data_IF_129688100729
#
_entry.id   IF_129688100729
#
_cell.length_a   1.000
_cell.length_b   1.000
_cell.length_c   1.000
_cell.angle_alpha   90.00
_cell.angle_beta   90.00
_cell.angle_gamma   90.00
#
_symmetry.space_group_name_H-M   'P 1'
#
loop_
_entity.id
_entity.type
_entity.pdbx_description
1 polymer ?
#
# COMPACT_ATOMS: atom_id res chain seq x y z
N UNK A 1 -35.36 15.67 2.75
CA UNK A 1 -35.94 14.24 2.44
C UNK A 1 -35.20 13.34 1.82
N UNK A 2 -34.15 13.51 1.12
CA UNK A 2 -33.30 12.38 0.58
C UNK A 2 -32.08 11.93 2.07
N UNK A 3 -32.37 12.61 3.31
CA UNK A 3 -31.13 11.91 4.21
C UNK A 3 -32.02 11.71 4.68
N UNK A 4 -33.17 11.52 5.28
CA UNK A 4 -34.06 10.91 5.95
C UNK A 4 -34.36 9.67 5.56
N UNK A 5 -34.37 9.25 4.14
CA UNK A 5 -34.49 8.16 3.44
C UNK A 5 -33.34 6.94 3.74
N UNK A 6 -32.12 7.56 3.69
CA UNK A 6 -30.82 7.50 4.09
C UNK A 6 -30.74 6.58 5.32
N UNK A 7 -31.13 7.14 6.32
CA UNK A 7 -31.04 7.23 7.48
C UNK A 7 -32.15 5.57 8.24
N UNK A 8 -33.15 5.29 7.04
CA UNK A 8 -34.60 4.28 7.09
C UNK A 8 -32.96 3.32 6.35
N UNK A 9 -33.23 3.21 5.49
CA UNK A 9 -32.32 2.64 4.74
C UNK A 9 -31.04 1.73 4.85
N UNK A 10 -30.33 2.17 5.54
CA UNK A 10 -29.11 1.73 6.25
C UNK A 10 -29.03 0.71 6.46
N UNK A 11 -29.78 0.40 8.10
CA UNK A 11 -30.11 -0.25 8.72
C UNK A 11 -30.78 -1.69 7.87
N UNK A 12 -31.75 -1.04 7.26
CA UNK A 12 -32.28 -2.29 6.28
C UNK A 12 -31.15 -3.27 5.60
N UNK A 13 -30.61 -2.58 4.86
CA UNK A 13 -29.11 -2.68 3.71
C UNK A 13 -28.55 -3.67 4.37
N UNK A 14 -28.03 -3.56 5.65
CA UNK A 14 -27.10 -3.61 6.88
C UNK A 14 -27.36 -5.65 7.34
N UNK A 15 -28.50 -5.48 7.57
CA UNK A 15 -29.05 -6.42 8.28
C UNK A 15 -30.35 -7.32 7.61
N UNK A 16 -30.65 -6.61 6.49
CA UNK A 16 -32.10 -7.68 6.13
C UNK A 16 -30.93 -8.62 5.17
N UNK A 17 -31.19 -10.04 5.57
CA UNK A 17 -31.17 -11.07 5.06
C UNK A 17 -32.02 -11.32 3.28
N UNK A 18 -33.42 -10.56 3.23
CA UNK A 18 -34.17 -10.81 2.53
C UNK A 18 -33.60 -10.28 1.10
N UNK A 19 -32.69 -9.59 0.79
CA UNK A 19 -31.62 -9.49 -0.61
C UNK A 19 -30.71 -10.02 -0.67
N UNK A 20 -31.35 -10.38 -2.03
CA UNK A 20 -30.64 -11.34 -3.14
C UNK A 20 -29.26 -10.32 -3.34
N UNK A 21 -28.74 -11.19 -4.12
CA UNK A 21 -26.74 -10.42 -4.63
C UNK A 21 -26.97 -9.77 -5.74
N UNK A 22 -28.45 -10.25 -6.06
CA UNK A 22 -28.56 -9.10 -7.43
C UNK A 22 -29.30 -8.21 -7.43
N UNK A 23 -30.44 -8.01 -6.08
CA UNK A 23 -30.73 -6.64 -5.72
C UNK A 23 -29.76 -5.67 -5.23
N UNK A 24 -28.81 -6.34 -4.12
CA UNK A 24 -27.46 -5.49 -3.84
C UNK A 24 -26.85 -5.23 -4.85
N UNK A 25 -26.33 -5.62 -6.11
CA UNK A 25 -25.51 -5.21 -7.31
C UNK A 25 -25.96 -4.48 -7.53
N UNK A 26 -27.93 -4.31 -8.00
CA UNK A 26 -28.91 -3.14 -8.49
C UNK A 26 -28.60 -1.96 -8.13
N UNK A 27 -28.90 -1.96 -6.73
CA UNK A 27 -28.50 -1.14 -5.45
C UNK A 27 -26.96 -0.34 -5.66
N UNK A 28 -26.46 -0.57 -5.48
CA UNK A 28 -25.18 -0.53 -5.76
C UNK A 28 -25.15 0.25 -6.80
N UNK A 29 -25.64 -0.12 -7.75
CA UNK A 29 -25.11 0.94 -9.29
C UNK A 29 -25.94 2.11 -9.41
N UNK A 30 -27.01 1.99 -8.78
CA UNK A 30 -28.26 2.90 -8.90
C UNK A 30 -28.47 4.04 -7.36
N UNK A 31 -27.65 3.91 -6.46
CA UNK A 31 -27.97 4.10 -5.40
C UNK A 31 -27.21 5.30 -4.81
N UNK A 32 -27.14 6.44 -4.07
CA UNK A 32 -26.14 7.15 -3.84
C UNK A 32 -25.04 6.27 -2.80
N UNK A 33 -23.80 6.95 -3.07
CA UNK A 33 -23.02 6.68 -1.82
C UNK A 33 -23.25 5.78 -0.44
N UNK A 34 -23.93 6.48 0.55
CA UNK A 34 -24.40 5.82 1.32
C UNK A 34 -24.88 4.64 1.38
N UNK A 35 -25.84 4.11 0.72
CA UNK A 35 -26.04 3.11 0.09
C UNK A 35 -25.51 2.11 0.19
N UNK A 36 -24.11 2.53 -0.84
CA UNK A 36 -23.23 1.46 -1.31
C UNK A 36 -22.09 1.42 0.24
N UNK A 37 -22.04 2.25 0.91
CA UNK A 37 -21.39 2.31 2.27
C UNK A 37 -21.59 1.19 3.40
N UNK A 38 -23.23 1.11 3.09
CA UNK A 38 -23.97 0.24 4.18
C UNK A 38 -23.70 -1.15 3.54
N UNK A 39 -23.80 -1.69 1.71
CA UNK A 39 -23.95 -2.43 1.55
C UNK A 39 -22.60 -3.54 2.05
N UNK A 40 -21.36 -2.27 1.68
CA UNK A 40 -19.94 -2.71 2.12
C UNK A 40 -19.28 -3.10 3.21
N UNK A 41 -20.13 -2.57 4.40
CA UNK A 41 -20.78 -2.97 5.57
C UNK A 41 -21.52 -4.33 6.15
N UNK A 42 -21.89 -4.96 5.46
CA UNK A 42 -22.75 -6.31 5.16
C UNK A 42 -21.95 -7.32 6.01
N UNK A 43 -22.49 -8.81 6.47
CA UNK A 43 -21.68 -9.26 7.16
C UNK A 43 -20.92 -10.14 6.30
N UNK A 44 -21.71 -10.41 5.33
CA UNK A 44 -21.44 -11.27 4.05
C UNK A 44 -21.18 -10.51 2.87
N UNK A 45 -20.95 -10.57 1.79
CA UNK A 45 -20.71 -9.69 0.19
C UNK A 45 -19.73 -10.93 -0.40
N UNK A 46 -20.99 -11.01 -1.85
CA UNK A 46 -20.56 -11.70 -3.07
C UNK A 46 -19.57 -11.42 -3.59
N UNK A 47 -18.65 -12.23 -4.15
CA UNK A 47 -17.44 -11.89 -5.14
C UNK A 47 -18.34 -10.65 -6.44
N UNK A 48 -19.48 -11.45 -6.71
CA UNK A 48 -20.12 -10.05 -7.85
C UNK A 48 -20.24 -9.05 -7.49
N UNK A 49 -20.71 -8.57 -5.98
CA UNK A 49 -21.34 -7.82 -5.39
C UNK A 49 -19.95 -6.91 -4.69
N UNK A 50 -18.71 -7.05 -4.52
CA UNK A 50 -17.29 -6.70 -4.50
C UNK A 50 -17.03 -6.22 -5.09
N UNK A 51 -17.24 -6.84 -6.36
CA UNK A 51 -16.58 -6.32 -7.82
C UNK A 51 -17.65 -4.62 -8.15
N UNK A 52 -18.66 -5.14 -8.15
CA UNK A 52 -20.13 -3.89 -8.75
C UNK A 52 -19.54 -2.73 -7.85
N UNK A 53 -19.39 -2.84 -6.19
CA UNK A 53 -18.82 -1.93 -5.39
C UNK A 53 -17.72 -0.99 -5.64
N UNK A 54 -16.51 -1.80 -6.40
CA UNK A 54 -15.20 -1.29 -6.42
C UNK A 54 -15.46 -0.80 -8.34
N UNK A 55 -15.91 -1.08 -8.52
CA UNK A 55 -16.17 -0.51 -9.95
C UNK A 55 -17.31 1.28 -10.03
N UNK A 56 -18.67 1.24 -9.41
CA UNK A 56 -18.72 2.08 -8.72
C UNK A 56 -18.68 3.10 -7.67
N UNK A 57 -18.05 2.50 -6.93
CA UNK A 57 -17.40 3.44 -5.69
C UNK A 57 -16.30 4.06 -5.73
N UNK A 58 -15.93 4.62 -4.97
CA UNK A 58 -15.07 5.56 -4.46
C UNK A 58 -14.08 5.15 -3.67
N UNK A 59 -12.78 5.57 -3.45
CA UNK A 59 -11.44 4.55 -2.48
C UNK A 59 -12.08 4.90 -1.48
N UNK A 60 -12.98 5.45 -0.80
CA UNK A 60 -13.39 5.39 0.65
C UNK A 60 -13.98 3.83 1.35
N UNK A 61 -14.84 3.88 -0.15
CA UNK A 61 -15.71 2.36 -0.09
C UNK A 61 -14.92 1.35 -0.28
N UNK A 62 -14.13 1.55 -0.90
CA UNK A 62 -12.59 0.40 -1.49
C UNK A 62 -12.62 -0.23 -0.07
N UNK A 63 -11.93 1.25 0.90
CA UNK A 63 -11.34 0.97 1.97
C UNK A 63 -12.30 0.20 2.63
N UNK A 64 -13.11 0.11 3.19
CA UNK A 64 -14.35 -0.25 3.45
C UNK A 64 -14.72 -1.65 3.85
N UNK A 65 -14.81 -1.53 2.12
CA UNK A 65 -14.49 -3.29 1.79
C UNK A 65 -13.71 -4.08 1.89
N UNK A 66 -12.08 -3.51 2.01
CA UNK A 66 -11.01 -4.45 1.87
C UNK A 66 -10.92 -4.80 3.84
N UNK A 67 -11.38 -3.79 4.31
CA UNK A 67 -11.43 -4.10 6.05
C UNK A 67 -12.71 -4.74 6.35
N UNK A 68 -13.56 -5.10 5.57
CA UNK A 68 -14.88 -6.54 5.94
C UNK A 68 -14.32 -7.44 5.64
N UNK A 69 -13.92 -8.32 6.68
CA UNK A 69 -13.28 -9.65 6.60
C UNK A 69 -14.80 -10.81 5.62
N UNK A 70 -15.43 -10.23 5.98
CA UNK A 70 -16.92 -10.73 5.36
C UNK A 70 -17.65 -11.00 3.93
N UNK A 71 -16.51 -9.72 3.01
CA UNK A 71 -16.30 -9.80 1.47
C UNK A 71 -15.67 -10.93 1.05
N UNK A 72 -16.15 -10.80 -0.12
CA UNK A 72 -15.42 -12.14 -0.95
C UNK A 72 -14.82 -11.13 -1.88
N UNK A 73 -13.38 -11.15 -1.84
CA UNK A 73 -12.97 -10.56 -3.32
C UNK A 73 -11.79 -11.25 -3.89
N UNK A 74 -12.66 -11.23 -5.50
CA UNK A 74 -11.94 -12.28 -6.08
C UNK A 74 -10.80 -11.52 -6.87
N UNK A 75 -9.53 -12.19 -7.63
CA UNK A 75 -8.43 -11.73 -7.88
C UNK A 75 -8.67 -10.40 -8.60
N UNK A 76 -9.56 -10.28 -9.29
CA UNK A 76 -9.97 -9.37 -10.68
C UNK A 76 -10.26 -8.62 -9.85
N UNK A 77 -11.37 -8.46 -8.47
CA UNK A 77 -11.64 -7.48 -8.03
C UNK A 77 -10.26 -6.73 -7.18
N UNK A 78 -9.35 -7.61 -6.65
CA UNK A 78 -8.25 -7.31 -6.51
C UNK A 78 -7.43 -6.13 -7.37
N UNK A 79 -6.64 -6.95 -8.66
CA UNK A 79 -6.58 -5.76 -9.88
C UNK A 79 -7.22 -4.76 -10.11
N UNK A 80 -8.82 -4.84 -10.24
CA UNK A 80 -9.18 -3.06 -10.38
C UNK A 80 -9.62 -2.06 -8.76
N UNK A 81 -9.02 -3.27 -7.71
CA UNK A 81 -8.97 -2.09 -6.74
C UNK A 81 -7.76 -1.20 -6.72
N UNK A 82 -6.21 -2.50 -7.31
CA UNK A 82 -4.55 -1.88 -7.24
C UNK A 82 -5.19 -0.51 -8.82
N UNK A 83 -4.93 -0.85 -9.94
CA UNK A 83 -5.54 -0.17 -10.71
C UNK A 83 -6.10 1.58 -10.55
N UNK A 84 -7.00 1.04 -9.72
CA UNK A 84 -7.60 2.39 -9.62
C UNK A 84 -7.69 3.66 -7.89
N UNK A 85 -7.09 2.79 -6.93
CA UNK A 85 -6.70 3.75 -5.54
C UNK A 85 -5.34 2.61 -5.44
N UNK A 86 -4.27 2.33 -5.69
CA UNK A 86 -3.16 2.03 -5.78
C UNK A 86 -2.10 3.11 -4.54
N UNK A 87 -2.56 4.37 -5.01
CA UNK A 87 -2.00 5.96 -4.68
C UNK A 87 -2.85 5.79 -3.03
N UNK A 88 -3.84 4.88 -2.55
CA UNK A 88 -4.23 5.33 -1.47
C UNK A 88 -3.51 4.06 -0.14
N UNK A 89 -3.19 4.46 0.63
CA UNK A 89 -1.97 4.28 1.94
C UNK A 89 -3.43 3.13 2.35
N UNK A 90 -5.02 3.30 2.64
CA UNK A 90 -5.53 2.89 3.35
C UNK A 90 -5.92 1.76 2.22
N UNK A 91 -6.10 1.52 1.03
CA UNK A 91 -6.41 0.50 0.00
C UNK A 91 -5.23 -0.32 0.29
N UNK A 92 -3.87 -0.28 -0.04
CA UNK A 92 -2.78 -0.67 0.54
C UNK A 92 -2.32 -1.58 1.10
N UNK A 93 -2.68 -0.64 2.30
CA UNK A 93 -2.75 -2.06 4.05
C UNK A 93 -3.80 -2.65 3.81
N UNK A 94 -5.28 -2.09 3.57
CA UNK A 94 -6.22 -3.15 3.25
C UNK A 94 -5.98 -4.35 2.59
N UNK A 95 -5.36 -4.84 1.31
CA UNK A 95 -5.24 -5.78 0.73
C UNK A 95 -3.93 -6.61 1.39
N UNK A 96 -3.01 -5.62 1.90
CA UNK A 96 -1.97 -6.31 2.57
C UNK A 96 -2.23 -7.19 3.48
N UNK A 97 -3.21 -6.70 4.58
CA UNK A 97 -3.84 -7.30 5.60
C UNK A 97 -4.89 -8.26 5.51
N UNK A 98 -5.09 -8.67 4.38
CA UNK A 98 -6.39 -9.54 4.00
C UNK A 98 -5.37 -11.41 4.05
N UNK A 99 -5.61 -12.10 4.53
CA UNK A 99 -5.05 -13.49 4.69
C UNK A 99 -4.82 -14.21 3.05
N UNK A 100 -6.01 -14.11 2.05
CA UNK A 100 -5.99 -14.44 1.18
C UNK A 100 -5.73 -13.51 -0.32
N UNK A 101 -3.90 -12.94 0.15
CA UNK A 101 -3.71 -12.27 -0.39
C UNK A 101 -2.51 -12.44 -1.33
N UNK A 102 -3.13 -13.03 -2.74
CA UNK A 102 -2.28 -13.79 -3.50
C UNK A 102 -0.81 -13.08 -3.57
N UNK A 103 0.10 -13.48 -3.90
CA UNK A 103 1.27 -13.39 -3.78
C UNK A 103 1.93 -12.57 -5.66
N UNK A 104 1.17 -13.05 -6.72
CA UNK A 104 1.21 -12.26 -7.73
C UNK A 104 0.26 -11.12 -7.87
N UNK A 105 -0.33 -10.49 -7.06
CA UNK A 105 -0.62 -9.42 -6.74
C UNK A 105 -0.28 -8.64 -6.09
N UNK A 106 0.52 -9.02 -4.79
CA UNK A 106 1.60 -8.88 -4.11
C UNK A 106 2.76 -7.77 -4.96
N UNK A 107 3.28 -8.75 -5.90
CA UNK A 107 4.41 -8.29 -6.58
C UNK A 107 3.73 -6.83 -7.29
N UNK A 108 2.73 -7.13 -7.85
CA UNK A 108 1.90 -5.91 -8.89
C UNK A 108 1.91 -4.69 -8.08
N UNK A 109 1.27 -5.01 -6.96
CA UNK A 109 1.07 -3.54 -6.09
C UNK A 109 2.30 -3.01 -5.82
N UNK A 110 4.02 -3.77 -5.47
CA UNK A 110 4.78 -3.22 -5.09
C UNK A 110 5.17 -2.02 -6.59
N UNK A 111 4.87 -3.42 -7.55
CA UNK A 111 5.22 -2.70 -9.13
C UNK A 111 4.93 -0.94 -9.04
N UNK A 112 3.23 -0.98 -9.03
CA UNK A 112 2.34 0.13 -9.50
C UNK A 112 2.61 1.04 -8.38
N UNK A 113 2.80 0.96 -6.71
CA UNK A 113 3.25 1.85 -6.01
C UNK A 113 4.57 2.23 -6.11
N UNK A 114 5.59 1.64 -6.40
CA UNK A 114 7.19 2.23 -6.38
C UNK A 114 7.61 3.01 -8.15
N UNK A 115 6.27 2.95 -9.31
CA UNK A 115 6.55 3.30 -10.14
C UNK A 115 6.61 5.03 -10.48
N UNK A 116 5.60 5.62 -9.75
CA UNK A 116 6.21 6.96 -9.46
C UNK A 116 7.40 7.53 -8.78
N UNK A 117 7.58 6.64 -8.13
CA UNK A 117 9.02 6.85 -7.03
C UNK A 117 10.06 7.05 -8.30
N UNK A 118 9.83 6.03 -9.12
CA UNK A 118 11.06 5.28 -10.19
C UNK A 118 11.25 6.37 -10.82
N UNK A 119 9.54 7.00 -11.19
CA UNK A 119 9.30 8.15 -12.16
C UNK A 119 10.11 9.45 -11.79
N UNK A 120 10.07 9.64 -10.69
CA UNK A 120 10.82 10.86 -9.64
C UNK A 120 12.20 10.60 -9.56
N UNK A 121 12.80 9.82 -9.43
CA UNK A 121 14.22 9.62 -9.05
C UNK A 121 15.00 9.59 -10.78
N UNK A 122 14.26 8.77 -11.64
CA UNK A 122 14.42 9.09 -12.84
C UNK A 122 14.17 9.92 -13.65
N UNK A 123 13.70 10.80 -13.17
CA UNK A 123 13.26 12.78 -13.97
C UNK A 123 14.94 13.04 -13.56
N UNK A 124 15.67 13.59 -14.88
CA UNK A 124 16.45 14.41 -14.26
C UNK A 124 15.87 15.56 -13.10
N UNK A 125 16.55 15.31 -11.83
CA UNK A 125 16.20 16.03 -10.98
C UNK A 125 17.49 17.31 -11.04
N UNK A 126 16.35 18.81 -11.44
CA UNK A 126 17.59 19.87 -11.29
C UNK A 126 18.49 19.83 -9.73
N UNK A 127 19.14 18.89 -9.41
CA UNK A 127 20.49 19.31 -8.43
C UNK A 127 20.66 20.21 -9.20
N UNK A 128 21.02 21.09 -8.58
CA UNK A 128 21.65 21.93 -9.18
C UNK A 128 23.12 21.77 -9.54
N UNK A 129 23.93 21.64 -10.42
CA UNK A 129 25.60 21.36 -10.87
C UNK A 129 26.44 21.65 -9.69
N UNK A 130 25.98 22.47 -8.65
CA UNK A 130 26.83 23.24 -7.16
C UNK A 130 26.69 21.59 -6.49
N UNK A 131 25.47 21.21 -6.45
CA UNK A 131 25.11 19.95 -5.21
C UNK A 131 26.10 18.75 -5.13
N UNK A 132 25.78 18.41 -6.75
CA UNK A 132 26.65 17.26 -7.68
C UNK A 132 28.14 17.63 -7.50
N UNK A 133 28.82 18.80 -8.14
CA UNK A 133 30.05 19.02 -7.70
C UNK A 133 30.52 18.70 -6.06
N UNK A 134 29.91 19.67 -5.45
CA UNK A 134 29.95 19.59 -3.71
C UNK A 134 30.07 17.68 -3.13
N UNK A 135 29.14 17.00 -3.65
CA UNK A 135 28.89 15.32 -3.61
C UNK A 135 30.41 14.70 -3.92
N UNK A 136 30.82 14.89 -4.92
CA UNK A 136 31.84 14.59 -5.61
C UNK A 136 33.12 15.21 -4.89
N UNK A 137 33.22 16.36 -5.31
CA UNK A 137 34.00 16.77 -4.00
C UNK A 137 34.56 16.20 -2.66
N UNK A 138 33.45 16.04 -2.03
CA UNK A 138 33.28 16.03 -0.13
C UNK A 138 34.14 14.09 -0.46
N UNK A 139 33.90 13.14 -1.54
CA UNK A 139 33.92 11.97 -2.05
C UNK A 139 35.35 11.92 -2.02
N UNK A 140 35.79 12.62 -3.11
CA UNK A 140 37.25 12.66 -3.09
C UNK A 140 38.29 13.20 -1.91
N UNK A 141 37.64 14.14 -0.91
CA UNK A 141 38.21 14.62 -0.38
C UNK A 141 38.36 13.71 1.18
N UNK A 142 37.29 12.66 1.10
CA UNK A 142 36.95 11.14 2.11
C UNK A 142 38.33 10.26 1.75
N UNK A 143 38.49 10.03 0.27
CA UNK A 143 39.15 9.35 -0.27
C UNK A 143 40.50 9.16 -0.17
N UNK A 144 41.21 10.38 -0.13
CA UNK A 144 42.34 11.03 0.27
C UNK A 144 43.10 11.18 1.26
N UNK A 145 42.24 11.28 2.54
CA UNK A 145 42.28 11.28 4.06
C UNK A 145 42.47 9.67 4.42
N UNK A 146 41.65 9.10 3.94
CA UNK A 146 41.71 7.29 4.03
C UNK A 146 43.33 6.88 3.87
N UNK A 147 43.93 7.15 2.56
CA UNK A 147 45.36 7.04 1.92
C UNK A 147 46.52 7.42 2.76
N UNK A 148 46.06 8.94 3.41
CA UNK A 148 46.79 9.44 4.48
C UNK A 148 47.21 9.35 5.69
N UNK A 149 46.61 8.56 6.30
CA UNK A 149 46.80 7.96 7.38
C UNK A 149 48.23 6.86 7.65
N UNK A 150 49.33 7.40 8.28
CA UNK A 150 50.14 6.59 8.23
C UNK A 150 50.08 5.29 9.01
N UNK A 151 50.59 4.47 8.59
CA UNK A 151 50.43 2.80 9.16
C UNK A 151 51.22 3.09 10.80
N UNK A 152 50.60 3.60 11.72
CA UNK A 152 51.33 3.65 13.01
C UNK A 152 50.84 2.83 13.92
N UNK A 153 50.18 1.04 14.25
CA UNK A 153 49.87 0.41 14.68
C UNK A 153 50.31 -0.88 13.48
N UNK A 154 51.60 -0.89 13.64
CA UNK A 154 52.25 -2.48 13.61
C UNK A 154 53.27 -2.11 14.69
N UNK A 155 53.63 -2.30 16.00
CA UNK A 155 54.21 -2.23 16.74
C UNK A 155 53.72 -3.69 17.71
N UNK A 156 54.28 -4.45 17.08
CA UNK A 156 54.99 -5.74 17.70
C UNK A 156 54.82 -5.87 19.29
N UNK A 157 54.63 -6.26 20.39
CA UNK A 157 55.34 -6.55 21.32
C UNK A 157 55.57 -8.02 21.57
N UNK A 158 56.78 -8.42 21.07
CA UNK A 158 57.53 -9.65 20.88
C UNK A 158 58.63 -9.20 22.61
N UNK A 159 58.00 -10.26 23.45
CA UNK A 159 59.06 -10.33 24.57
C UNK A 159 58.33 -10.00 25.91
N UNK A 160 58.14 -11.50 26.53
CA UNK A 160 58.53 -11.77 27.90
C UNK A 160 58.13 -13.47 28.12
N UNK A 161 59.00 -14.41 27.59
CA UNK A 161 59.25 -15.38 28.23
C UNK A 161 60.58 -15.25 28.74
N UNK A 162 60.58 -15.29 30.22
CA UNK A 162 61.69 -15.90 30.91
C UNK A 162 61.59 -15.84 32.12
N UNK A 163 61.42 -17.37 32.48
CA UNK A 163 61.85 -17.44 34.00
C UNK A 163 61.69 -17.49 35.02
N UNK A 164 60.51 -18.52 35.53
CA UNK A 164 61.30 -19.17 37.22
C UNK A 164 61.18 -20.78 37.79
N UNK A 165 62.41 -21.35 37.53
CA UNK A 165 62.42 -22.52 38.59
C UNK A 165 61.26 -23.43 39.43
#
# INVERSE_FOLDING_TARGET
>A
MARDVAKVATPMLLYSLFFTDQELINIARSQPEAWQQAIARRQTISAPGSDTLVETGNKNLAVTLLRNHGSDISDNTSNKVINRFADSEGVTTGLVQRSSFPPKLAERLIAVVLEPIRQRVAAPTDLAPAITNQLIARSQEAMTLDIAAPDEKRAHPQRLVRHLD
#
